data_IF_100601491327
#
_entry.id   IF_100601491327
#
_cell.length_a   1.000
_cell.length_b   1.000
_cell.length_c   1.000
_cell.angle_alpha   90.00
_cell.angle_beta   90.00
_cell.angle_gamma   90.00
#
_symmetry.space_group_name_H-M   'P 1'
#
loop_
_entity.id
_entity.type
_entity.pdbx_description
1 polymer ?
#
# COMPACT_ATOMS: atom_id res chain seq x y z
N UNK A 1 10.42 11.18 12.34
CA UNK A 1 8.97 12.00 12.09
C UNK A 1 7.85 12.32 13.68
N UNK A 2 8.09 13.37 13.87
CA UNK A 2 7.21 13.22 15.65
C UNK A 2 5.45 14.00 14.49
N UNK A 3 5.13 13.83 15.34
CA UNK A 3 3.32 14.13 15.02
C UNK A 3 2.72 14.32 16.58
N UNK A 4 2.18 15.85 16.76
CA UNK A 4 1.62 16.58 17.66
C UNK A 4 -0.23 16.69 17.23
N UNK A 5 -0.95 16.10 18.12
CA UNK A 5 -2.60 16.66 17.89
C UNK A 5 -2.55 17.97 19.38
N UNK A 6 -2.90 19.12 18.72
CA UNK A 6 -3.26 20.25 19.49
C UNK A 6 -4.89 20.21 19.22
N UNK A 7 -5.52 20.69 20.11
CA UNK A 7 -7.20 20.98 20.73
C UNK A 7 -6.92 22.85 20.89
N UNK A 8 -7.77 23.57 19.74
CA UNK A 8 -7.66 24.43 19.42
C UNK A 8 -8.93 24.70 19.13
N UNK A 9 -9.79 25.93 19.87
CA UNK A 9 -10.83 26.25 19.99
C UNK A 9 -12.14 25.08 19.79
N UNK A 10 -11.92 24.08 20.50
CA UNK A 10 -12.55 23.00 20.62
C UNK A 10 -12.74 22.06 19.16
N UNK A 11 -11.60 22.44 18.58
CA UNK A 11 -11.34 21.79 17.32
C UNK A 11 -9.74 21.13 17.05
N UNK A 12 -9.84 19.35 16.85
CA UNK A 12 -8.60 18.79 17.12
C UNK A 12 -8.07 19.10 15.81
N UNK A 13 -6.44 19.56 15.66
CA UNK A 13 -5.98 19.75 14.74
C UNK A 13 -4.74 18.73 14.73
N UNK A 14 -4.41 17.93 13.84
CA UNK A 14 -3.36 17.61 12.99
C UNK A 14 -2.08 18.30 12.94
N UNK A 15 -1.23 18.18 13.51
CA UNK A 15 0.02 18.46 13.45
C UNK A 15 1.33 18.05 12.63
N UNK A 16 2.01 17.89 11.66
CA UNK A 16 3.14 17.06 11.38
C UNK A 16 4.73 18.22 12.21
N UNK A 17 5.27 17.37 12.96
CA UNK A 17 7.08 18.12 13.67
C UNK A 17 7.92 17.40 12.61
N UNK A 18 8.71 18.08 11.28
CA UNK A 18 9.47 17.61 10.62
C UNK A 18 10.82 17.96 10.95
N UNK A 19 12.28 17.62 11.24
CA UNK A 19 13.04 17.86 11.18
C UNK A 19 14.14 18.60 9.94
N UNK A 20 14.25 19.32 9.52
CA UNK A 20 14.86 20.49 10.59
C UNK A 20 13.94 21.65 10.92
N UNK A 21 12.65 21.38 10.44
CA UNK A 21 11.82 22.65 10.82
C UNK A 21 11.33 22.71 11.81
N UNK A 22 11.59 24.16 12.76
CA UNK A 22 11.36 24.24 14.07
C UNK A 22 10.07 24.56 14.50
N UNK A 23 9.07 24.83 13.08
CA UNK A 23 7.60 24.82 13.50
C UNK A 23 6.39 24.26 12.79
N UNK A 24 5.41 23.43 13.57
CA UNK A 24 4.74 22.47 13.34
C UNK A 24 3.85 22.85 12.40
N UNK A 25 4.11 21.67 10.82
CA UNK A 25 2.96 21.82 9.79
C UNK A 25 1.76 21.73 10.20
N UNK A 26 0.59 22.16 10.09
CA UNK A 26 -1.17 21.85 10.23
C UNK A 26 -1.36 20.86 8.93
N UNK A 27 -1.91 20.30 9.55
CA UNK A 27 -2.64 18.65 7.86
C UNK A 27 -3.23 19.67 7.00
N UNK A 28 -4.15 20.79 7.24
CA UNK A 28 -3.93 21.51 5.65
C UNK A 28 -3.38 21.66 4.98
N UNK A 29 -2.13 21.87 5.15
CA UNK A 29 -0.72 22.23 4.91
C UNK A 29 -0.02 20.86 3.94
N UNK A 30 -0.35 19.78 4.14
CA UNK A 30 0.47 18.55 4.39
C UNK A 30 -0.10 18.16 2.71
N UNK A 31 0.22 17.77 1.45
CA UNK A 31 -0.02 17.07 0.05
C UNK A 31 -1.39 15.37 0.73
N UNK A 32 -1.56 15.36 -0.27
CA UNK A 32 -2.38 14.60 0.38
C UNK A 32 -2.33 12.92 0.24
N UNK A 33 -1.08 13.10 -0.40
CA UNK A 33 0.03 11.88 -0.53
C UNK A 33 0.68 11.39 1.14
N UNK A 34 0.64 12.06 2.06
CA UNK A 34 1.51 12.92 3.23
C UNK A 34 0.21 12.41 3.79
N UNK A 35 -0.97 13.10 4.09
CA UNK A 35 -2.28 12.45 4.69
C UNK A 35 -2.93 11.00 4.22
N UNK A 36 -2.40 10.73 3.40
CA UNK A 36 -3.44 9.31 2.98
C UNK A 36 -2.01 7.78 3.42
N UNK A 37 -0.89 8.51 3.46
CA UNK A 37 0.37 7.82 3.97
C UNK A 37 0.08 7.57 5.46
N UNK A 38 -0.26 8.38 6.43
CA UNK A 38 -0.43 8.86 7.90
C UNK A 38 -1.54 8.15 8.20
N UNK A 39 -2.90 8.14 7.05
CA UNK A 39 -3.68 7.35 7.26
C UNK A 39 -4.26 6.09 7.73
N UNK A 40 -2.95 5.56 6.52
CA UNK A 40 -2.21 4.29 6.31
C UNK A 40 -1.60 3.80 7.54
N UNK A 41 -0.19 4.14 8.29
CA UNK A 41 -0.04 4.00 9.46
C UNK A 41 -0.60 4.02 10.46
N UNK A 42 -1.64 4.88 10.65
CA UNK A 42 -2.64 4.20 11.55
C UNK A 42 -3.96 3.40 11.89
N UNK A 43 -4.12 2.87 10.22
CA UNK A 43 -4.59 1.67 10.22
C UNK A 43 -3.57 0.56 10.45
N UNK A 44 -2.42 0.58 10.14
CA UNK A 44 -2.28 -0.33 10.04
C UNK A 44 -1.22 -0.34 10.65
N UNK A 45 -0.62 -0.04 11.91
CA UNK A 45 -0.12 0.17 13.39
C UNK A 45 -0.59 0.02 14.00
N UNK A 46 -2.08 -0.27 14.35
CA UNK A 46 -2.82 -0.14 15.34
C UNK A 46 -2.19 -1.32 16.03
N UNK A 47 -2.45 -1.56 17.48
CA UNK A 47 -2.10 -2.55 18.33
C UNK A 47 -3.02 -3.71 18.65
N UNK A 48 -4.45 -3.32 17.74
CA UNK A 48 -5.44 -4.08 17.82
C UNK A 48 -6.39 -4.38 16.39
N UNK A 49 -5.89 -4.49 15.41
CA UNK A 49 -6.26 -4.60 14.03
C UNK A 49 -7.77 -5.16 13.97
N UNK A 50 -8.67 -4.93 13.16
CA UNK A 50 -9.85 -5.91 13.21
C UNK A 50 -9.41 -6.84 12.18
N UNK A 51 -10.05 -7.69 12.27
CA UNK A 51 -9.83 -9.35 11.44
C UNK A 51 -9.37 -9.12 10.25
N UNK A 52 -10.00 -8.32 9.47
CA UNK A 52 -9.84 -7.97 7.93
C UNK A 52 -10.05 -6.59 7.72
N UNK A 53 -8.63 -6.15 6.81
CA UNK A 53 -8.82 -5.02 6.24
C UNK A 53 -8.59 -5.13 4.41
N UNK A 54 -9.78 -3.77 4.24
CA UNK A 54 -9.51 -4.16 2.62
C UNK A 54 -8.96 -2.73 2.51
N UNK A 55 -8.02 -3.00 1.54
CA UNK A 55 -6.92 -1.48 0.98
C UNK A 55 -7.41 -1.17 -0.38
N UNK A 56 -7.34 -0.38 -0.95
CA UNK A 56 -7.73 -0.21 -2.82
C UNK A 56 -6.33 0.89 -3.25
N UNK A 57 -6.06 1.07 -4.08
CA UNK A 57 -4.91 2.04 -4.33
C UNK A 57 -3.83 2.64 -2.86
N UNK A 58 -3.37 1.66 -2.38
CA UNK A 58 -3.07 2.45 -1.22
C UNK A 58 -1.68 3.21 -1.41
N UNK A 59 -1.42 3.05 -2.45
CA UNK A 59 0.46 4.02 -3.29
C UNK A 59 -0.34 5.35 -3.60
N UNK A 60 -1.74 5.48 -4.27
CA UNK A 60 -2.37 6.55 -5.21
C UNK A 60 -2.17 8.19 -4.40
N UNK A 61 -0.99 8.29 -5.29
CA UNK A 61 -0.79 9.96 -4.76
C UNK A 61 0.98 9.83 -3.79
N UNK A 62 1.43 8.99 -3.81
CA UNK A 62 2.37 8.65 -3.14
C UNK A 62 3.95 8.83 -3.54
N UNK A 63 5.06 9.72 -3.11
CA UNK A 63 6.11 9.40 -4.06
C UNK A 63 6.69 7.89 -3.94
N UNK A 64 7.64 7.17 -4.43
CA UNK A 64 8.32 6.13 -4.35
C UNK A 64 8.70 5.32 -3.40
N UNK A 65 9.43 6.48 -2.63
CA UNK A 65 9.96 6.40 -0.92
C UNK A 65 8.85 6.08 -0.12
N UNK A 66 7.62 6.88 -0.11
CA UNK A 66 6.37 6.41 0.35
C UNK A 66 5.97 4.93 0.75
N UNK A 67 5.95 4.54 -1.06
CA UNK A 67 5.45 3.15 -1.29
C UNK A 67 6.54 2.22 -0.79
N UNK A 68 7.20 2.40 -0.54
CA UNK A 68 8.17 1.35 0.38
C UNK A 68 7.83 1.18 1.91
N UNK A 69 7.92 2.02 2.36
CA UNK A 69 7.40 2.49 3.60
C UNK A 69 5.89 1.63 3.97
N UNK A 70 4.79 1.86 2.80
CA UNK A 70 3.71 1.19 2.96
C UNK A 70 3.73 -0.04 3.05
N UNK A 71 4.62 -0.78 1.86
CA UNK A 71 4.97 -2.21 1.85
C UNK A 71 4.92 -2.52 3.10
N UNK A 72 6.18 -2.29 3.78
CA UNK A 72 6.62 -2.80 5.10
C UNK A 72 5.93 -2.70 6.34
N UNK A 73 4.66 -1.85 6.05
CA UNK A 73 3.45 -1.92 7.10
C UNK A 73 2.54 -2.59 6.82
N UNK A 74 2.48 -2.97 5.37
CA UNK A 74 1.57 -4.18 5.23
C UNK A 74 1.84 -5.47 5.59
N UNK A 75 3.11 -5.77 5.09
CA UNK A 75 3.96 -6.77 5.61
C UNK A 75 3.78 -7.29 7.38
N UNK A 76 4.10 -5.50 8.07
CA UNK A 76 3.99 -5.98 9.65
C UNK A 76 2.79 -6.37 9.89
N UNK A 77 1.57 -5.81 8.80
CA UNK A 77 0.07 -6.08 9.42
C UNK A 77 -0.21 -6.99 9.22
N UNK A 78 0.35 -8.30 8.27
CA UNK A 78 -0.34 -9.32 8.08
C UNK A 78 -0.08 -10.21 8.94
N UNK A 79 0.88 -9.91 9.83
CA UNK A 79 0.85 -11.09 10.74
C UNK A 79 0.08 -10.45 11.63
N UNK A 80 -1.01 -10.24 12.13
CA UNK A 80 -1.88 -9.91 12.47
C UNK A 80 -2.98 -9.44 12.44
N UNK A 81 -3.35 -9.34 11.00
CA UNK A 81 -4.90 -9.29 10.82
C UNK A 81 -4.69 -9.93 8.80
N UNK A 82 -6.35 -10.31 8.76
CA UNK A 82 -5.88 -10.70 6.98
C UNK A 82 -6.31 -9.46 6.51
N UNK A 83 -5.00 -8.91 5.47
CA UNK A 83 -5.46 -8.35 4.35
C UNK A 83 -5.75 -8.24 3.16
N UNK A 84 -6.43 -7.55 2.74
CA UNK A 84 -6.43 -7.72 0.65
C UNK A 84 -6.23 -5.88 0.12
N UNK A 85 -5.15 -6.54 -0.62
CA UNK A 85 -4.86 -5.22 -1.31
C UNK A 85 -4.93 -5.31 -2.98
N UNK A 86 -6.06 -3.91 -3.15
CA UNK A 86 -5.77 -4.29 -4.66
C UNK A 86 -4.77 -3.01 -5.11
N UNK A 87 -4.20 -3.24 -6.19
CA UNK A 87 -3.62 -2.13 -7.01
C UNK A 87 -3.07 -2.53 -8.18
N UNK A 88 -2.67 -1.52 -8.87
CA UNK A 88 -2.13 -1.77 -10.61
C UNK A 88 -0.58 -0.96 -10.15
N UNK A 89 0.00 -0.49 -8.84
CA UNK A 89 1.02 -0.09 -9.02
C UNK A 89 2.38 -1.32 -8.93
N UNK A 90 3.11 -1.29 -10.29
CA UNK A 90 4.50 -1.79 -10.40
C UNK A 90 5.44 -1.83 -9.29
N UNK A 91 5.25 -0.46 -8.31
CA UNK A 91 6.47 -0.31 -7.28
C UNK A 91 5.98 -1.24 -6.03
N UNK A 92 4.42 -0.95 -5.85
CA UNK A 92 3.94 -1.83 -4.73
C UNK A 92 4.00 -3.39 -5.08
N UNK A 93 3.74 -3.59 -5.78
CA UNK A 93 3.87 -5.32 -6.30
C UNK A 93 5.57 -5.83 -6.30
N UNK A 94 6.36 -5.14 -6.76
CA UNK A 94 7.70 -5.61 -6.22
C UNK A 94 7.97 -5.11 -4.99
N UNK A 95 8.10 -4.45 -4.22
CA UNK A 95 8.12 -4.41 -2.79
C UNK A 95 7.32 -5.21 -1.71
N UNK A 96 5.90 -5.79 -2.68
CA UNK A 96 5.44 -6.79 -1.87
C UNK A 96 5.50 -8.55 -2.01
N UNK A 97 6.29 -8.45 -3.15
CA UNK A 97 6.29 -9.31 -3.81
C UNK A 97 6.92 -10.80 -3.39
N UNK A 98 7.50 -10.54 -1.45
CA UNK A 98 7.56 -11.92 -1.13
C UNK A 98 6.76 -11.78 0.57
N UNK A 99 5.78 -11.13 0.35
CA UNK A 99 4.88 -10.88 1.60
C UNK A 99 3.31 -11.61 1.93
N UNK A 100 2.88 -12.03 0.26
CA UNK A 100 1.48 -12.28 -0.34
C UNK A 100 1.47 -13.90 -0.08
N UNK A 101 0.18 -14.46 0.49
CA UNK A 101 -0.16 -15.85 0.46
C UNK A 101 -0.30 -16.32 -1.32
N UNK A 102 -1.56 -15.20 -1.78
CA UNK A 102 -2.24 -15.56 -2.84
C UNK A 102 -2.10 -14.25 -3.49
N UNK A 103 -1.84 -14.10 -5.11
CA UNK A 103 -2.25 -12.93 -5.99
C UNK A 103 -2.96 -13.72 -6.69
N UNK A 104 -4.52 -12.36 -6.99
CA UNK A 104 -5.33 -12.22 -7.74
C UNK A 104 -5.20 -12.02 -9.25
N UNK A 105 -4.49 -12.31 -10.57
CA UNK A 105 -5.08 -10.95 -11.36
C UNK A 105 -6.32 -11.09 -12.05
N UNK A 106 -6.63 -9.96 -12.45
CA UNK A 106 -8.15 -9.69 -12.68
C UNK A 106 -8.07 -9.27 -14.53
N UNK A 107 -8.43 -9.88 -15.34
CA UNK A 107 -8.59 -9.56 -17.08
C UNK A 107 -10.21 -9.27 -17.21
N UNK A 108 -10.28 -8.62 -18.44
CA UNK A 108 -11.41 -8.72 -18.87
C UNK A 108 -11.75 -9.44 -20.12
N UNK A 109 -12.51 -10.03 -19.88
CA UNK A 109 -13.48 -11.51 -20.82
C UNK A 109 -14.25 -11.22 -21.57
N UNK A 110 -15.00 -11.84 -22.62
CA UNK A 110 -15.72 -12.02 -23.30
C UNK A 110 -16.87 -11.66 -22.32
N UNK A 111 -17.23 -12.60 -21.89
CA UNK A 111 -18.44 -12.29 -21.08
C UNK A 111 -18.81 -11.71 -19.42
N UNK A 112 -17.74 -11.11 -19.05
CA UNK A 112 -17.26 -10.56 -18.16
C UNK A 112 -15.63 -10.56 -17.34
N UNK A 113 -15.26 -10.61 -15.95
CA UNK A 113 -14.27 -10.77 -15.70
C UNK A 113 -13.50 -12.17 -15.21
N UNK A 114 -11.98 -12.50 -15.87
CA UNK A 114 -11.54 -13.32 -15.74
C UNK A 114 -10.62 -13.34 -14.56
N UNK A 115 -10.36 -14.32 -13.49
CA UNK A 115 -9.67 -14.26 -12.29
C UNK A 115 -9.00 -15.47 -12.22
N UNK A 116 -7.65 -15.05 -12.00
CA UNK A 116 -6.75 -16.11 -12.18
C UNK A 116 -5.77 -16.04 -10.85
N UNK A 117 -5.85 -16.89 -9.89
CA UNK A 117 -5.13 -16.98 -8.82
C UNK A 117 -3.60 -17.46 -8.83
N UNK A 118 -2.66 -16.82 -8.36
CA UNK A 118 -1.48 -17.37 -8.32
C UNK A 118 -0.71 -17.23 -6.81
N UNK A 119 0.06 -18.85 -6.76
CA UNK A 119 0.75 -18.78 -5.26
C UNK A 119 1.94 -18.27 -5.70
N UNK A 120 2.57 -18.59 -4.32
CA UNK A 120 4.08 -18.28 -3.90
C UNK A 120 5.22 -18.71 -5.01
N UNK A 121 4.74 -20.69 -4.60
CA UNK A 121 5.54 -21.56 -5.42
C UNK A 121 5.55 -21.16 -6.96
N UNK A 122 4.62 -20.73 -7.54
CA UNK A 122 4.09 -20.12 -8.80
C UNK A 122 5.67 -19.34 -9.05
N UNK A 123 5.68 -18.38 -8.10
CA UNK A 123 6.35 -17.55 -8.45
C UNK A 123 7.85 -17.33 -8.53
N UNK A 124 7.94 -18.70 -7.34
CA UNK A 124 9.44 -18.58 -7.06
C UNK A 124 10.49 -18.94 -8.19
N UNK A 125 9.64 -19.63 -9.92
CA UNK A 125 10.29 -19.81 -11.04
C UNK A 125 10.58 -18.82 -11.48
N UNK A 126 9.60 -17.58 -11.79
CA UNK A 126 9.86 -16.52 -12.34
C UNK A 126 10.87 -15.16 -11.53
N UNK A 127 10.74 -15.40 -10.39
CA UNK A 127 11.60 -14.42 -9.04
C UNK A 127 13.27 -14.36 -9.86
N UNK A 128 13.62 -15.58 -10.32
CA UNK A 128 15.25 -15.65 -10.83
C UNK A 128 15.44 -14.70 -12.14
N UNK A 129 14.49 -14.70 -12.83
CA UNK A 129 14.54 -13.33 -14.13
C UNK A 129 13.83 -12.24 -13.80
N UNK A 130 12.84 -12.48 -12.81
CA UNK A 130 12.02 -11.13 -13.24
C UNK A 130 11.30 -10.82 -11.87
N UNK A 131 11.05 -9.51 -11.94
CA UNK A 131 10.26 -9.12 -10.71
C UNK A 131 8.65 -9.43 -10.66
N UNK A 132 8.05 -9.14 -9.28
CA UNK A 132 6.11 -8.74 -9.90
C UNK A 132 5.86 -7.98 -10.28
N UNK A 133 6.61 -6.41 -10.21
CA UNK A 133 5.61 -5.79 -11.21
C UNK A 133 6.77 -5.96 -12.59
N UNK A 134 7.74 -5.97 -12.68
CA UNK A 134 8.07 -6.74 -14.20
C UNK A 134 7.16 -7.22 -14.91
N UNK A 135 6.65 -8.57 -14.35
CA UNK A 135 5.61 -9.49 -15.12
C UNK A 135 4.43 -9.26 -14.86
N UNK A 136 3.75 -7.82 -13.90
CA UNK A 136 2.74 -6.97 -14.06
C UNK A 136 3.03 -6.05 -15.72
N UNK A 137 3.88 -5.39 -15.56
CA UNK A 137 3.84 -4.35 -16.80
C UNK A 137 4.11 -5.20 -17.89
N UNK A 138 4.75 -6.11 -18.01
CA UNK A 138 4.95 -7.07 -19.33
C UNK A 138 3.79 -7.80 -19.85
N UNK A 139 2.81 -7.55 -18.66
CA UNK A 139 1.74 -8.48 -19.34
C UNK A 139 1.30 -9.79 -19.52
N UNK A 140 1.91 -10.70 -18.19
CA UNK A 140 2.49 -11.95 -18.63
C UNK A 140 1.70 -12.60 -17.21
N UNK A 141 1.19 -11.44 -16.63
CA UNK A 141 -0.16 -11.94 -15.04
C UNK A 141 -1.17 -11.58 -15.80
N UNK A 142 -0.93 -10.88 -16.82
CA UNK A 142 -2.59 -10.65 -17.28
C UNK A 142 -3.16 -8.93 -16.16
N UNK A 143 -4.63 -9.02 -16.99
CA UNK A 143 -5.00 -7.29 -16.14
C UNK A 143 -4.27 -6.57 -16.50
N UNK A 144 -2.84 -6.06 -17.59
CA UNK A 144 -2.37 -4.95 -18.36
C UNK A 144 -2.73 -4.73 -19.44
N UNK A 145 -4.03 -4.51 -19.32
CA UNK A 145 -4.18 -3.79 -21.67
C UNK A 145 -5.01 -2.85 -20.93
N UNK A 146 -4.25 -1.47 -21.36
CA UNK A 146 -4.56 -0.22 -21.79
C UNK A 146 -4.08 0.50 -22.34
#
# INVERSE_FOLDING_TARGET
>A
LDYATRILFGHIGLELVEAPFDLPLPAKRLSDGTLRFLALAAILLQPSPPPLICLEEPELGMHPDMIRMVAEMIADASAKTQLIVATHSEHLLTALQDDFDVLFAFDAGLTGSIVRPFSQEQFKKWREEHTLGELWTSGELGGNRW
#
